data_IF_586503140982
#
_entry.id   IF_586503140982
#
_cell.length_a   1.000
_cell.length_b   1.000
_cell.length_c   1.000
_cell.angle_alpha   90.00
_cell.angle_beta   90.00
_cell.angle_gamma   90.00
#
_symmetry.space_group_name_H-M   'P 1'
#
loop_
_entity.id
_entity.type
_entity.pdbx_description
1 polymer ?
#
# COMPACT_ATOMS: atom_id res chain seq x y z
N UNK A 1 -15.62 -80.41 9.50
CA UNK A 1 -16.58 -79.43 9.26
C UNK A 1 -15.80 -78.53 8.13
N UNK A 2 -15.95 -78.02 6.95
CA UNK A 2 -15.36 -77.12 6.13
C UNK A 2 -15.60 -75.25 6.49
N UNK A 3 -14.82 -75.09 6.96
CA UNK A 3 -15.19 -73.80 6.89
C UNK A 3 -14.15 -72.59 5.55
N UNK A 4 -15.31 -72.07 5.15
CA UNK A 4 -14.92 -70.98 4.00
C UNK A 4 -14.46 -69.76 4.59
N UNK A 5 -13.28 -69.18 3.90
CA UNK A 5 -12.88 -68.08 3.88
C UNK A 5 -13.42 -67.09 3.15
N UNK A 6 -14.16 -66.23 3.62
CA UNK A 6 -14.66 -64.66 2.24
C UNK A 6 -14.04 -63.50 2.21
N UNK A 7 -13.05 -63.57 1.14
CA UNK A 7 -12.43 -62.47 1.21
C UNK A 7 -13.02 -61.27 0.52
N UNK A 8 -12.83 -60.05 1.24
CA UNK A 8 -14.10 -58.88 1.13
C UNK A 8 -12.87 -58.22 0.62
N UNK A 9 -12.88 -57.46 -0.82
CA UNK A 9 -11.73 -56.47 -1.45
C UNK A 9 -12.79 -55.34 -0.75
N UNK A 10 -11.93 -54.73 -0.09
CA UNK A 10 -11.88 -52.96 0.32
C UNK A 10 -11.74 -52.45 -0.89
N UNK A 11 -11.94 -51.61 -2.16
CA UNK A 11 -12.31 -50.62 -2.62
C UNK A 11 -11.90 -49.65 -2.03
N UNK A 12 -10.50 -48.77 -2.21
CA UNK A 12 -9.88 -47.75 -1.69
C UNK A 12 -10.40 -46.74 -2.39
N UNK A 13 -11.28 -46.05 -2.33
CA UNK A 13 -11.32 -44.75 -2.95
C UNK A 13 -10.35 -42.81 -3.05
N UNK A 14 -9.61 -43.54 -4.12
CA UNK A 14 -8.42 -42.33 -3.87
C UNK A 14 -8.99 -40.76 -4.19
N UNK A 15 -9.67 -40.27 -3.30
CA UNK A 15 -9.89 -38.82 -3.46
C UNK A 15 -9.09 -37.93 -3.79
N UNK A 16 -8.29 -37.83 -5.15
CA UNK A 16 -7.17 -37.29 -5.64
C UNK A 16 -7.70 -35.63 -6.01
N UNK A 17 -8.22 -35.14 -4.88
CA UNK A 17 -8.43 -33.56 -4.83
C UNK A 17 -7.28 -32.50 -5.20
N UNK A 18 -7.17 -32.72 -6.57
CA UNK A 18 -6.04 -31.68 -6.91
C UNK A 18 -6.30 -30.38 -6.55
N UNK A 19 -5.34 -29.66 -5.76
CA UNK A 19 -5.48 -28.59 -5.16
C UNK A 19 -5.03 -27.95 -6.20
N UNK A 20 -5.73 -26.93 -6.91
CA UNK A 20 -5.62 -25.59 -7.57
C UNK A 20 -5.22 -24.58 -6.95
N UNK A 21 -4.66 -24.26 -6.29
CA UNK A 21 -4.24 -23.42 -5.63
C UNK A 21 -3.43 -22.47 -6.28
N UNK A 22 -4.52 -21.79 -7.23
CA UNK A 22 -4.17 -20.42 -7.95
C UNK A 22 -2.84 -19.91 -6.86
N UNK A 23 -1.92 -19.38 -7.59
CA UNK A 23 -0.27 -18.42 -6.95
C UNK A 23 -1.29 -17.22 -6.10
N UNK A 24 -2.00 -17.23 -5.47
CA UNK A 24 -2.00 -15.93 -4.60
C UNK A 24 -0.95 -15.47 -3.68
N UNK A 25 0.26 -14.35 -4.46
CA UNK A 25 1.13 -14.23 -4.03
C UNK A 25 0.73 -14.05 -2.47
N UNK A 26 1.96 -14.84 -1.64
CA UNK A 26 1.56 -13.94 0.03
C UNK A 26 0.96 -12.86 0.42
N UNK A 27 0.01 -12.65 0.87
CA UNK A 27 -0.66 -11.01 1.39
C UNK A 27 0.57 -9.99 2.40
N UNK A 28 1.60 -11.24 2.82
CA UNK A 28 2.65 -10.75 3.97
C UNK A 28 3.91 -12.38 3.84
N UNK A 29 4.91 -11.97 4.79
CA UNK A 29 5.88 -12.65 4.43
C UNK A 29 6.40 -12.44 5.75
N UNK A 30 6.64 -13.47 6.70
CA UNK A 30 6.86 -13.37 8.19
C UNK A 30 8.02 -14.48 8.35
N UNK A 31 9.23 -14.45 9.31
CA UNK A 31 10.03 -15.51 9.51
C UNK A 31 9.51 -15.19 11.08
N UNK A 32 8.46 -16.55 11.73
CA UNK A 32 8.32 -16.64 13.02
C UNK A 32 8.75 -16.69 13.79
N UNK A 33 10.32 -17.34 13.71
CA UNK A 33 10.85 -17.74 14.57
C UNK A 33 11.70 -16.74 14.73
N UNK A 34 12.18 -15.85 14.05
CA UNK A 34 12.61 -14.28 14.33
C UNK A 34 12.19 -13.56 14.81
N UNK A 35 11.05 -13.27 14.48
CA UNK A 35 9.99 -12.71 14.89
C UNK A 35 9.92 -12.66 16.38
N UNK A 36 9.79 -13.90 16.83
CA UNK A 36 9.45 -14.54 18.48
C UNK A 36 10.90 -13.74 19.12
N UNK A 37 12.07 -13.65 18.65
CA UNK A 37 13.63 -13.33 19.42
C UNK A 37 13.14 -12.15 19.64
N UNK A 38 12.29 -11.23 19.10
CA UNK A 38 12.64 -9.77 18.92
C UNK A 38 11.57 -9.13 20.09
N UNK A 39 12.39 -8.55 20.81
CA UNK A 39 11.38 -7.31 22.05
C UNK A 39 11.38 -5.99 22.01
N UNK A 40 12.28 -5.52 21.10
CA UNK A 40 12.46 -3.86 20.84
C UNK A 40 12.78 -3.58 19.51
N UNK A 41 11.42 -2.68 18.90
CA UNK A 41 11.31 -2.94 17.58
C UNK A 41 11.80 -1.11 17.48
N UNK A 42 12.55 -0.66 16.87
CA UNK A 42 13.09 0.87 16.89
C UNK A 42 11.94 1.56 15.15
N UNK A 43 11.26 2.12 15.02
CA UNK A 43 10.44 2.76 14.47
C UNK A 43 11.22 4.09 13.65
N UNK A 44 11.30 4.15 12.53
CA UNK A 44 11.17 5.14 11.46
C UNK A 44 10.10 6.15 11.43
N UNK A 45 10.59 7.50 12.04
CA UNK A 45 9.91 8.40 11.73
C UNK A 45 9.95 10.00 10.97
N UNK A 46 10.90 9.61 10.64
CA UNK A 46 11.63 10.55 9.61
C UNK A 46 11.20 11.06 8.39
N UNK A 47 9.91 10.44 7.67
CA UNK A 47 9.33 10.47 6.28
C UNK A 47 8.38 11.54 6.75
N UNK A 48 8.41 12.99 6.30
CA UNK A 48 7.28 13.75 6.01
C UNK A 48 5.87 13.30 4.92
N UNK A 49 5.02 13.00 4.96
CA UNK A 49 4.19 13.19 4.08
C UNK A 49 4.31 13.85 2.76
N UNK A 50 4.33 13.01 1.79
CA UNK A 50 4.44 13.76 0.34
C UNK A 50 3.04 13.24 -0.56
N UNK A 51 2.49 14.27 -1.37
CA UNK A 51 0.88 14.08 -1.72
C UNK A 51 1.20 13.76 -3.57
N UNK A 52 0.38 13.28 -4.59
CA UNK A 52 0.61 13.42 -5.99
C UNK A 52 -0.69 12.95 -6.72
N UNK A 53 -0.55 13.58 -7.68
CA UNK A 53 -1.90 13.72 -8.56
C UNK A 53 -1.07 13.41 -9.97
N UNK A 54 -1.30 12.15 -10.62
CA UNK A 54 -0.96 12.22 -11.82
C UNK A 54 -1.82 11.27 -12.71
N UNK A 55 -1.47 11.34 -14.08
CA UNK A 55 -2.61 10.32 -14.72
C UNK A 55 -1.42 9.66 -15.66
N UNK A 56 -1.71 8.38 -16.33
CA UNK A 56 -0.85 7.75 -17.10
C UNK A 56 -0.49 8.30 -18.59
N UNK A 57 0.40 8.45 -18.80
CA UNK A 57 1.15 9.07 -19.97
C UNK A 57 1.69 10.48 -19.48
N UNK A 58 2.12 10.59 -18.68
CA UNK A 58 3.02 11.51 -18.22
C UNK A 58 4.44 10.96 -16.82
N UNK A 59 5.44 11.33 -17.24
CA UNK A 59 6.50 10.63 -16.01
C UNK A 59 5.94 10.60 -14.80
N UNK A 60 5.57 9.43 -14.51
CA UNK A 60 5.87 8.77 -12.88
C UNK A 60 6.70 9.45 -11.70
N UNK A 61 7.47 10.35 -11.52
CA UNK A 61 8.56 10.72 -10.56
C UNK A 61 8.08 10.11 -9.11
N UNK A 62 7.96 8.89 -8.58
CA UNK A 62 7.77 8.53 -7.25
C UNK A 62 9.27 9.02 -6.53
N UNK A 63 8.73 10.09 -5.70
CA UNK A 63 9.97 10.72 -4.73
C UNK A 63 10.25 9.61 -3.65
N UNK A 64 11.28 8.66 -3.43
CA UNK A 64 11.57 7.93 -2.28
C UNK A 64 12.05 9.18 -1.32
N UNK A 65 11.64 10.17 -0.31
CA UNK A 65 12.42 11.16 0.45
C UNK A 65 13.41 10.33 1.28
N UNK A 66 14.76 11.34 0.55
CA UNK A 66 15.96 10.48 1.31
C UNK A 66 17.07 9.58 0.26
N UNK A 67 16.39 8.88 -0.52
CA UNK A 67 17.63 8.82 -1.94
C UNK A 67 16.97 9.36 -3.37
N UNK A 68 18.15 9.96 -2.83
CA UNK A 68 18.26 11.17 -4.25
C UNK A 68 17.71 10.74 -5.33
N UNK A 69 17.07 12.05 -6.22
CA UNK A 69 16.09 12.48 -7.27
C UNK A 69 16.77 11.34 -8.27
N UNK A 70 17.75 10.69 -8.43
CA UNK A 70 18.52 9.98 -9.58
C UNK A 70 18.22 8.64 -9.40
N UNK A 71 17.31 7.88 -8.60
CA UNK A 71 17.04 6.27 -8.61
C UNK A 71 15.86 5.94 -9.07
N UNK A 72 14.96 6.87 -9.22
CA UNK A 72 13.24 6.10 -9.07
C UNK A 72 12.63 6.90 -10.65
N UNK A 73 13.41 6.11 -12.11
CA UNK A 73 12.50 6.07 -12.94
C UNK A 73 12.08 4.82 -13.23
N UNK A 74 11.33 4.36 -12.35
CA UNK A 74 10.27 3.24 -12.76
C UNK A 74 9.27 3.45 -13.26
N UNK A 75 8.82 3.08 -14.85
CA UNK A 75 8.12 3.19 -15.62
C UNK A 75 8.44 3.46 -16.86
N UNK A 76 8.40 2.26 -17.56
CA UNK A 76 8.57 1.86 -18.74
C UNK A 76 7.65 2.14 -19.85
N UNK A 77 8.20 3.09 -20.82
CA UNK A 77 7.81 3.02 -21.85
C UNK A 77 6.26 3.41 -22.33
N UNK A 78 5.53 4.56 -22.65
CA UNK A 78 4.69 4.73 -23.68
C UNK A 78 5.38 5.74 -24.50
N UNK A 79 5.91 5.46 -25.78
CA UNK A 79 6.60 6.37 -26.41
C UNK A 79 5.41 7.55 -27.87
N UNK A 80 6.28 8.80 -27.15
CA UNK A 80 5.40 9.80 -28.41
C UNK A 80 3.58 10.46 -28.21
N UNK A 81 3.84 11.68 -27.76
CA UNK A 81 2.48 12.41 -28.50
C UNK A 81 2.86 13.78 -27.29
N UNK A 82 3.05 14.59 -27.49
CA UNK A 82 3.00 16.48 -27.51
C UNK A 82 2.15 16.74 -26.01
N UNK A 83 3.21 17.61 -25.04
CA UNK A 83 3.02 18.29 -24.69
C UNK A 83 1.42 19.10 -24.07
N UNK A 84 0.67 17.76 -23.07
CA UNK A 84 -0.37 18.04 -22.60
C UNK A 84 -0.23 17.37 -21.20
N UNK A 85 0.39 18.32 -20.53
CA UNK A 85 0.68 18.91 -19.06
C UNK A 85 0.75 17.37 -18.33
N UNK A 86 1.59 17.09 -18.23
CA UNK A 86 2.16 16.18 -16.64
C UNK A 86 2.26 17.01 -15.87
N UNK A 87 1.61 17.30 -15.47
CA UNK A 87 2.00 18.15 -14.32
C UNK A 87 2.28 17.54 -12.99
N UNK A 88 3.50 17.53 -12.48
CA UNK A 88 4.33 16.59 -11.72
C UNK A 88 3.87 16.66 -10.46
N UNK A 89 4.31 15.64 -9.41
CA UNK A 89 3.99 15.47 -8.54
C UNK A 89 4.25 16.57 -7.35
N UNK A 90 5.71 17.23 -8.24
CA UNK A 90 5.65 18.94 -7.19
C UNK A 90 4.90 19.81 -6.72
N UNK A 91 3.87 19.53 -7.98
CA UNK A 91 2.74 21.14 -8.07
C UNK A 91 1.78 20.55 -7.47
N UNK A 92 0.95 18.92 -7.06
CA UNK A 92 0.09 18.55 -6.18
C UNK A 92 0.31 18.89 -4.31
N UNK A 93 2.03 18.40 -3.99
CA UNK A 93 2.28 18.30 -2.75
C UNK A 93 2.57 19.77 -2.57
N UNK A 94 2.82 20.52 -3.30
CA UNK A 94 3.41 22.23 -3.04
C UNK A 94 1.84 22.58 -2.93
N UNK A 95 0.67 22.66 -3.14
CA UNK A 95 -1.03 22.81 -3.21
C UNK A 95 -1.12 22.48 -2.30
N UNK A 96 -0.99 20.92 -1.77
CA UNK A 96 -1.48 21.30 -0.32
C UNK A 96 -0.77 21.23 0.66
N UNK A 97 0.03 21.36 0.45
CA UNK A 97 1.14 22.00 1.52
C UNK A 97 0.73 23.77 1.48
N UNK A 98 0.64 24.29 0.86
CA UNK A 98 0.07 26.10 0.54
C UNK A 98 -1.22 25.99 1.64
N UNK A 99 -2.41 25.38 1.08
CA UNK A 99 -3.81 25.29 1.33
C UNK A 99 -3.72 24.77 2.52
N UNK A 100 -3.10 23.55 2.93
CA UNK A 100 -3.65 22.89 4.04
C UNK A 100 -3.10 22.76 5.20
N UNK A 101 -1.55 23.07 5.09
CA UNK A 101 -0.49 22.88 5.68
C UNK A 101 0.18 21.55 5.80
N UNK A 102 0.48 20.90 7.33
CA UNK A 102 0.99 19.62 7.50
C UNK A 102 -0.28 18.67 7.87
N UNK A 103 -0.75 18.23 7.35
CA UNK A 103 -1.63 16.98 7.62
C UNK A 103 -1.47 16.30 8.83
N UNK A 104 0.17 15.54 8.95
CA UNK A 104 0.44 14.74 10.11
C UNK A 104 -0.13 13.60 9.89
N UNK A 105 -0.60 13.08 8.12
CA UNK A 105 -1.02 11.71 7.64
C UNK A 105 0.07 10.51 8.31
N UNK A 106 1.50 11.12 7.91
CA UNK A 106 2.07 10.13 8.02
C UNK A 106 2.51 9.50 9.56
N UNK A 107 2.77 10.71 10.11
CA UNK A 107 2.59 10.75 12.11
C UNK A 107 1.73 9.67 12.37
N UNK A 108 0.27 10.21 12.03
CA UNK A 108 -0.63 9.58 12.28
C UNK A 108 -0.65 7.95 12.00
N UNK A 109 -0.01 7.81 11.04
CA UNK A 109 -0.10 6.32 10.88
C UNK A 109 0.66 5.76 10.89
N UNK A 110 2.22 5.81 11.65
CA UNK A 110 3.18 5.48 12.18
C UNK A 110 2.65 5.15 13.38
N UNK A 111 2.10 6.31 14.21
CA UNK A 111 1.52 6.12 15.60
C UNK A 111 0.54 5.05 15.65
N UNK A 112 0.02 5.08 14.91
CA UNK A 112 -1.54 4.12 15.04
C UNK A 112 -0.69 2.35 14.62
N UNK A 113 0.77 2.15 13.86
CA UNK A 113 1.55 0.92 13.66
C UNK A 113 2.30 0.87 15.10
N UNK A 114 2.46 1.65 15.67
CA UNK A 114 3.25 1.43 16.92
C UNK A 114 2.34 1.36 18.16
N UNK A 115 1.09 1.82 18.16
CA UNK A 115 0.09 1.39 18.97
C UNK A 115 -0.30 -0.19 18.26
N UNK A 116 -0.23 -0.61 17.94
CA UNK A 116 -0.58 -2.16 17.02
C UNK A 116 0.27 -3.11 17.80
N UNK A 117 1.67 -2.90 17.38
CA UNK A 117 3.09 -3.05 18.34
C UNK A 117 3.42 -2.88 19.79
N UNK A 118 2.80 -2.19 20.05
CA UNK A 118 2.69 -2.12 21.67
C UNK A 118 1.69 -2.84 22.30
N UNK A 119 0.31 -2.74 21.94
CA UNK A 119 -0.75 -3.79 21.83
C UNK A 119 -0.07 -5.39 21.58
N UNK A 120 0.76 -5.49 21.24
CA UNK A 120 1.90 -6.97 20.89
C UNK A 120 2.45 -7.33 21.94
N UNK A 121 2.74 -5.96 22.78
CA UNK A 121 4.08 -6.24 23.73
C UNK A 121 5.21 -6.11 23.10
N UNK A 122 5.71 -5.54 22.31
CA UNK A 122 6.79 -5.32 21.99
C UNK A 122 6.99 -3.78 22.72
N UNK A 123 8.27 -3.15 23.05
CA UNK A 123 8.87 -2.18 23.27
C UNK A 123 8.88 -1.18 22.21
N UNK A 124 8.48 -0.05 21.82
CA UNK A 124 8.77 0.67 20.99
C UNK A 124 9.60 2.22 20.80
N UNK A 125 10.49 1.80 19.78
CA UNK A 125 11.47 3.54 20.35
C UNK A 125 11.27 3.89 18.89
N UNK A 126 11.10 5.31 18.75
CA UNK A 126 11.29 6.26 17.52
C UNK A 126 12.61 6.66 17.23
N UNK A 127 13.06 6.41 16.05
CA UNK A 127 14.21 6.71 15.28
C UNK A 127 13.81 7.74 13.79
N UNK A 128 15.24 8.77 13.82
CA UNK A 128 14.90 9.54 12.30
C UNK A 128 16.56 8.32 11.59
N UNK A 129 16.10 7.93 10.62
CA UNK A 129 17.03 7.32 9.59
C UNK A 129 17.48 8.44 9.07
N UNK A 130 17.62 9.62 8.75
CA UNK A 130 18.02 10.36 7.87
C UNK A 130 19.22 10.87 9.05
N UNK A 131 19.48 10.94 10.09
CA UNK A 131 20.75 11.36 10.85
C UNK A 131 21.87 10.31 10.07
N UNK A 132 22.97 11.40 11.04
CA UNK A 132 24.36 10.35 10.56
C UNK A 132 24.27 9.46 11.66
N UNK A 133 25.04 8.73 10.92
CA UNK A 133 25.57 7.35 11.84
C UNK A 133 24.34 6.25 11.69
N UNK A 134 22.92 6.64 11.72
CA UNK A 134 22.01 5.69 11.25
C UNK A 134 21.81 4.81 10.35
N UNK A 135 21.51 3.93 10.21
CA UNK A 135 21.03 2.72 9.08
C UNK A 135 20.63 3.41 7.84
N UNK A 136 21.15 3.07 6.61
CA UNK A 136 20.76 3.66 5.55
C UNK A 136 19.77 2.76 4.59
N UNK A 137 18.56 3.58 4.29
CA UNK A 137 17.16 2.80 3.23
C UNK A 137 18.22 3.17 1.86
N UNK A 138 17.72 1.49 1.24
CA UNK A 138 17.97 1.58 -0.34
C UNK A 138 16.85 0.99 -0.52
N UNK A 139 17.47 0.15 -2.09
CA UNK A 139 16.68 -0.37 -2.79
C UNK A 139 15.38 -0.38 -3.43
N UNK A 140 14.91 -0.89 -4.16
CA UNK A 140 13.49 -0.36 -4.66
C UNK A 140 12.12 -0.22 -4.04
N UNK A 141 11.21 0.66 -4.54
CA UNK A 141 10.01 1.02 -3.82
C UNK A 141 9.55 0.01 -3.35
N UNK A 142 9.41 -1.45 -4.15
CA UNK A 142 8.82 -2.64 -3.90
C UNK A 142 9.30 -3.17 -2.12
N UNK A 143 10.49 -3.44 -2.84
CA UNK A 143 11.82 -4.08 -1.79
C UNK A 143 12.27 -3.18 -1.12
N UNK A 144 11.69 -2.00 0.08
CA UNK A 144 12.76 -1.37 0.58
C UNK A 144 14.28 -2.35 1.33
N UNK A 145 15.20 -1.77 1.25
CA UNK A 145 16.29 -2.86 2.52
C UNK A 145 17.30 -1.89 3.39
N UNK A 146 17.39 -1.92 4.22
CA UNK A 146 18.24 -1.19 5.38
C UNK A 146 20.06 -1.84 4.92
N UNK A 147 20.85 -0.58 4.74
CA UNK A 147 22.36 -1.17 4.49
C UNK A 147 23.05 0.18 5.39
N UNK A 148 24.43 -0.22 5.80
CA UNK A 148 24.96 0.54 6.58
C UNK A 148 25.40 -0.74 7.82
N UNK A 149 26.34 0.07 9.10
CA UNK A 149 26.81 -0.79 10.40
C UNK A 149 25.22 -1.28 11.56
N UNK A 150 25.27 -2.19 11.74
CA UNK A 150 24.56 -2.97 12.50
C UNK A 150 23.77 -1.56 13.46
N UNK A 151 22.38 -2.11 13.62
CA UNK A 151 21.96 -0.83 14.42
C UNK A 151 21.40 -1.67 15.97
N UNK A 152 22.37 -0.89 17.13
CA UNK A 152 22.14 -1.54 18.35
C UNK A 152 21.50 -0.98 19.62
N UNK A 153 20.44 -0.04 18.93
CA UNK A 153 19.35 0.48 19.91
C UNK A 153 18.11 -0.11 19.74
N UNK A 154 17.76 -1.41 19.10
CA UNK A 154 17.00 -2.33 19.02
C UNK A 154 17.07 -3.66 18.43
N UNK A 155 16.13 -4.60 18.87
CA UNK A 155 16.73 -6.10 17.91
C UNK A 155 16.06 -5.90 16.57
N UNK A 156 15.11 -5.13 16.06
CA UNK A 156 14.54 -4.91 14.64
C UNK A 156 14.28 -3.13 14.50
N UNK A 157 14.25 -2.75 13.56
CA UNK A 157 13.63 -1.98 12.78
C UNK A 157 12.80 -1.80 11.60
N UNK A 158 11.39 -1.24 12.25
CA UNK A 158 10.38 -0.94 11.66
C UNK A 158 10.25 0.35 10.22
N UNK A 159 10.35 0.00 8.91
CA UNK A 159 10.09 0.91 8.13
C UNK A 159 8.46 1.04 7.87
N UNK A 160 7.95 1.92 7.25
CA UNK A 160 6.35 1.84 6.96
C UNK A 160 6.33 3.19 5.50
N UNK A 161 7.50 3.18 4.90
CA UNK A 161 6.84 4.05 3.24
C UNK A 161 5.41 3.86 3.22
N UNK A 162 4.60 4.84 2.84
CA UNK A 162 3.69 5.69 2.27
C UNK A 162 3.61 6.25 1.37
N UNK A 163 3.61 5.67 -0.24
CA UNK A 163 3.16 6.71 -0.98
C UNK A 163 1.41 6.91 -0.98
N UNK A 164 0.98 8.32 -1.41
CA UNK A 164 -0.73 8.66 -0.83
C UNK A 164 -0.95 9.82 -2.06
N UNK A 165 -1.59 9.70 -2.62
CA UNK A 165 -2.34 10.95 -3.68
C UNK A 165 -3.57 10.00 -4.81
N UNK A 166 -3.63 10.69 -6.16
CA UNK A 166 -4.64 10.51 -7.04
C UNK A 166 -3.41 9.69 -8.40
N UNK A 167 -4.20 8.84 -8.81
CA UNK A 167 -3.98 8.26 -10.08
C UNK A 167 -5.07 8.47 -11.39
N UNK A 168 -4.93 8.85 -12.57
CA UNK A 168 -5.81 8.21 -13.52
C UNK A 168 -4.84 7.11 -14.51
N UNK A 169 -5.51 6.08 -14.92
CA UNK A 169 -5.23 4.89 -15.96
C UNK A 169 -5.54 5.95 -17.59
N UNK A 170 -5.36 6.80 -17.27
CA UNK A 170 -4.94 7.78 -19.06
C UNK A 170 -5.65 8.68 -18.90
N UNK A 171 -5.61 9.80 -20.10
CA UNK A 171 -6.20 10.93 -20.38
C UNK A 171 -8.02 10.45 -20.48
N UNK A 172 -8.88 11.06 -20.23
CA UNK A 172 -10.31 11.06 -19.52
C UNK A 172 -10.43 10.31 -18.83
N UNK A 173 -9.78 9.49 -18.45
CA UNK A 173 -10.11 8.77 -16.93
C UNK A 173 -10.07 9.76 -15.76
N UNK A 174 -11.05 8.95 -14.91
CA UNK A 174 -11.51 9.72 -13.57
C UNK A 174 -9.92 9.30 -12.50
N UNK A 175 -9.63 10.29 -11.81
CA UNK A 175 -8.50 10.53 -10.85
C UNK A 175 -9.27 9.76 -9.46
N UNK A 176 -8.63 8.85 -9.25
CA UNK A 176 -9.04 7.86 -8.14
C UNK A 176 -7.91 8.13 -6.78
N UNK A 177 -8.19 7.41 -5.62
CA UNK A 177 -7.08 7.12 -4.93
C UNK A 177 -6.33 6.19 -4.71
N UNK A 178 -4.94 6.92 -4.77
CA UNK A 178 -3.97 5.84 -5.26
C UNK A 178 -2.93 6.18 -4.04
N UNK A 179 -3.24 4.91 -3.22
CA UNK A 179 -2.40 4.95 -1.76
C UNK A 179 -1.80 3.19 -1.66
N UNK A 180 -0.56 3.02 -1.37
CA UNK A 180 0.21 2.15 -1.17
C UNK A 180 1.62 2.10 0.25
N UNK A 181 1.21 1.35 0.80
CA UNK A 181 2.59 0.65 1.36
C UNK A 181 3.25 -0.15 1.58
N UNK A 182 4.25 -0.28 1.93
CA UNK A 182 5.69 -1.23 1.96
C UNK A 182 6.06 -0.94 3.54
N UNK A 183 5.13 -1.85 4.25
CA UNK A 183 5.40 -2.06 5.36
C UNK A 183 6.28 -3.43 5.94
N UNK A 184 7.62 -3.28 6.77
CA UNK A 184 9.07 -3.91 6.16
C UNK A 184 9.15 -3.79 8.22
N UNK A 185 9.54 -5.01 8.47
CA UNK A 185 10.37 -4.74 9.85
C UNK A 185 11.36 -5.72 9.52
N UNK A 186 12.76 -4.94 9.84
CA UNK A 186 14.12 -5.75 9.69
C UNK A 186 14.82 -5.92 11.10
N UNK A 187 15.46 -7.20 10.93
CA UNK A 187 16.46 -7.37 11.84
C UNK A 187 17.42 -6.49 12.12
N UNK A 188 17.54 -5.57 13.38
CA UNK A 188 18.75 -4.01 13.90
C UNK A 188 19.86 -5.14 13.06
N UNK A 189 20.54 -6.15 13.28
CA UNK A 189 21.75 -6.76 13.28
C UNK A 189 22.38 -7.11 11.70
N UNK A 190 21.16 -7.59 11.37
CA UNK A 190 21.67 -8.55 9.99
C UNK A 190 20.63 -7.50 8.75
N UNK A 191 20.22 -6.33 9.09
CA UNK A 191 18.96 -5.97 7.76
C UNK A 191 18.14 -6.88 6.96
N UNK A 192 18.40 -7.87 7.43
CA UNK A 192 16.91 -9.19 6.59
C UNK A 192 15.70 -8.99 6.92
N UNK A 193 14.64 -8.90 6.22
CA UNK A 193 13.49 -9.03 6.37
C UNK A 193 13.03 -9.88 7.20
N UNK A 194 12.34 -9.55 8.59
CA UNK A 194 12.12 -10.49 9.27
C UNK A 194 10.24 -10.57 9.24
N UNK A 195 9.98 -9.28 8.52
CA UNK A 195 8.66 -9.15 8.62
C UNK A 195 8.25 -8.55 6.81
N UNK A 196 7.30 -8.91 6.07
CA UNK A 196 7.18 -7.84 4.74
C UNK A 196 5.84 -8.13 4.54
N UNK A 197 5.26 -6.85 4.23
CA UNK A 197 3.90 -6.57 4.02
C UNK A 197 3.75 -5.47 2.47
N UNK A 198 3.53 -5.61 1.91
CA UNK A 198 3.02 -5.14 0.76
C UNK A 198 1.18 -4.57 0.28
N UNK A 199 0.82 -3.27 1.03
CA UNK A 199 -0.40 -3.17 0.79
C UNK A 199 -1.08 -2.11 -0.11
N UNK A 200 -2.34 -2.33 -1.18
CA UNK A 200 -2.54 -1.63 -2.12
C UNK A 200 -3.93 -1.17 -2.21
N UNK A 201 -4.27 -0.05 -1.99
CA UNK A 201 -5.52 0.50 -2.38
C UNK A 201 -5.49 0.15 -3.68
N UNK A 202 -6.55 -0.77 -4.10
CA UNK A 202 -7.01 -1.17 -5.81
C UNK A 202 -7.50 0.04 -6.28
N UNK A 203 -7.05 0.36 -7.65
CA UNK A 203 -7.82 1.17 -8.41
C UNK A 203 -9.12 0.56 -8.53
N UNK A 204 -10.09 1.01 -8.41
CA UNK A 204 -12.03 0.86 -9.08
C UNK A 204 -11.63 0.13 -10.27
N UNK A 205 -11.90 -1.16 -11.05
CA UNK A 205 -11.61 -1.57 -11.91
C UNK A 205 -12.92 -1.24 -12.75
N UNK A 206 -13.93 -1.11 -12.63
CA UNK A 206 -15.18 -1.11 -12.96
C UNK A 206 -15.06 0.91 -13.71
N UNK A 207 -14.13 1.40 -13.27
CA UNK A 207 -14.27 3.35 -13.62
C UNK A 207 -13.24 3.30 -15.35
N UNK A 208 -14.48 2.87 -16.05
CA UNK A 208 -14.14 3.38 -17.31
C UNK A 208 -14.18 4.53 -17.99
N UNK A 209 -13.56 5.43 -18.58
CA UNK A 209 -14.32 6.45 -19.46
C UNK A 209 -15.65 5.94 -20.11
N UNK A 210 -16.51 6.71 -19.84
CA UNK A 210 -17.56 6.19 -20.83
C UNK A 210 -17.35 6.98 -22.16
N UNK A 211 -17.05 5.72 -23.23
CA UNK A 211 -16.83 6.64 -24.84
C UNK A 211 -17.93 7.07 -25.23
N UNK A 212 -17.50 8.39 -24.84
CA UNK A 212 -18.07 9.52 -25.44
C UNK A 212 -17.82 9.79 -27.07
N UNK A 213 -18.03 8.72 -28.06
CA UNK A 213 -17.71 8.65 -29.53
C UNK A 213 -18.21 9.79 -30.18
N UNK A 214 -17.74 10.36 -31.03
CA UNK A 214 -16.94 11.75 -31.58
C UNK A 214 -18.89 12.04 -32.38
N UNK A 215 -19.11 13.03 -31.91
CA UNK A 215 -20.91 13.49 -32.50
C UNK A 215 -20.52 15.02 -32.45
N UNK A 216 -20.20 15.79 -33.05
CA UNK A 216 -20.58 17.55 -32.61
C UNK A 216 -21.55 17.74 -32.97
N UNK A 217 -22.38 17.80 -32.00
CA UNK A 217 -23.79 18.46 -31.87
C UNK A 217 -23.57 19.76 -31.56
N UNK A 218 -23.32 20.81 -31.86
CA UNK A 218 -23.40 22.23 -31.12
C UNK A 218 -25.36 22.52 -31.08
N UNK A 219 -25.49 22.57 -29.66
CA UNK A 219 -26.91 22.80 -29.57
C UNK A 219 -27.07 21.77 -28.46
N UNK A 220 -26.16 21.25 -27.32
CA UNK A 220 -27.26 20.92 -26.51
C UNK A 220 -26.76 21.22 -25.07
N UNK A 221 -27.43 22.51 -24.47
CA UNK A 221 -26.74 22.14 -22.73
C UNK A 221 -26.74 20.89 -21.78
N UNK A 222 -25.86 21.66 -21.09
CA UNK A 222 -25.99 20.31 -19.95
C UNK A 222 -26.38 19.26 -19.91
N UNK A 223 -25.57 18.28 -19.76
CA UNK A 223 -25.63 16.77 -19.16
C UNK A 223 -24.59 15.81 -19.81
N UNK A 224 -22.94 16.15 -19.62
CA UNK A 224 -21.63 15.10 -19.80
C UNK A 224 -20.66 15.20 -18.71
N UNK A 225 -21.26 15.19 -17.70
CA UNK A 225 -20.66 14.90 -16.03
C UNK A 225 -21.74 13.95 -15.77
N UNK A 226 -21.71 12.40 -16.55
CA UNK A 226 -21.66 11.32 -15.46
C UNK A 226 -21.27 11.55 -14.38
N UNK A 227 -21.82 11.98 -13.30
CA UNK A 227 -20.85 11.81 -11.96
C UNK A 227 -20.00 11.34 -11.35
N UNK A 228 -18.55 11.29 -11.78
CA UNK A 228 -17.88 10.21 -11.17
C UNK A 228 -17.65 10.18 -9.86
N UNK A 229 -18.90 10.87 -9.02
CA UNK A 229 -19.17 11.30 -7.61
C UNK A 229 -20.05 9.94 -7.47
N UNK A 230 -21.02 9.59 -8.72
CA UNK A 230 -22.19 8.38 -8.27
C UNK A 230 -21.01 6.90 -8.61
N UNK A 231 -19.94 7.26 -9.47
CA UNK A 231 -19.15 5.66 -9.51
C UNK A 231 -18.51 5.47 -8.43
N UNK A 232 -18.30 6.15 -7.04
CA UNK A 232 -17.93 6.11 -5.82
C UNK A 232 -17.47 7.33 -5.07
N UNK A 233 -16.96 7.44 -3.81
CA UNK A 233 -16.80 8.68 -2.95
C UNK A 233 -15.40 8.28 -3.45
N UNK A 234 -14.79 9.94 -3.69
CA UNK A 234 -13.35 10.36 -3.89
C UNK A 234 -12.73 10.04 -5.25
N UNK A 235 -13.90 10.17 -6.21
CA UNK A 235 -13.57 10.11 -7.50
C UNK A 235 -13.75 11.49 -8.17
N UNK A 236 -12.83 11.74 -8.93
CA UNK A 236 -12.84 12.81 -9.65
C UNK A 236 -12.51 13.04 -11.08
N UNK A 237 -13.14 13.21 -11.65
CA UNK A 237 -13.36 12.91 -13.20
C UNK A 237 -12.18 13.63 -13.89
N UNK A 238 -12.15 15.40 -13.36
CA UNK A 238 -10.68 16.10 -14.26
C UNK A 238 -10.00 16.54 -12.80
N UNK A 239 -8.79 16.89 -13.02
CA UNK A 239 -7.76 17.81 -12.26
C UNK A 239 -8.26 18.80 -10.84
N UNK A 240 -9.30 19.69 -12.47
CA UNK A 240 -9.59 20.70 -11.04
C UNK A 240 -10.47 20.08 -10.83
N UNK A 241 -11.11 19.33 -10.47
CA UNK A 241 -12.42 18.74 -9.86
C UNK A 241 -11.80 18.39 -8.40
N UNK A 242 -10.64 17.36 -8.50
CA UNK A 242 -9.93 16.75 -7.57
C UNK A 242 -8.88 18.45 -6.28
N UNK A 243 -8.98 19.16 -7.55
CA UNK A 243 -8.10 20.43 -6.59
C UNK A 243 -9.52 21.61 -6.20
N UNK A 244 -10.34 21.30 -6.74
CA UNK A 244 -11.71 22.24 -5.97
C UNK A 244 -12.36 21.78 -4.09
N UNK A 245 -12.18 20.11 -4.69
CA UNK A 245 -12.46 19.48 -3.38
C UNK A 245 -10.87 19.00 -2.35
N UNK A 246 -10.26 19.79 -2.70
CA UNK A 246 -8.61 19.78 -1.94
C UNK A 246 -8.74 18.64 -0.29
N UNK A 247 -9.81 19.24 0.52
CA UNK A 247 -9.86 19.18 2.07
C UNK A 247 -10.62 17.71 1.78
N UNK A 248 -11.80 17.55 1.07
CA UNK A 248 -12.31 16.28 1.25
C UNK A 248 -11.51 15.22 0.41
N UNK A 249 -10.56 15.41 -0.52
CA UNK A 249 -9.98 14.28 -1.45
C UNK A 249 -8.46 13.93 -0.46
N UNK A 250 -8.13 14.72 0.56
CA UNK A 250 -6.87 14.53 1.33
C UNK A 250 -7.37 13.65 2.62
N UNK A 251 -8.83 13.78 2.60
CA UNK A 251 -9.45 12.96 4.07
C UNK A 251 -9.76 11.63 2.82
N UNK A 252 -10.02 11.69 1.81
CA UNK A 252 -10.09 10.25 1.53
C UNK A 252 -8.82 9.46 1.22
N UNK A 253 -7.80 9.66 0.94
CA UNK A 253 -6.46 9.07 1.22
C UNK A 253 -6.01 9.11 2.56
N UNK A 254 -6.49 10.22 3.70
CA UNK A 254 -6.71 9.54 4.96
C UNK A 254 -7.21 8.17 5.53
N UNK A 255 -8.35 8.22 5.14
CA UNK A 255 -8.74 6.83 5.21
C UNK A 255 -8.42 5.46 4.45
N UNK A 256 -8.40 6.28 3.66
CA UNK A 256 -7.21 4.80 2.61
C UNK A 256 -6.46 4.11 3.12
N UNK A 257 -5.24 4.84 3.70
CA UNK A 257 -4.29 4.65 4.27
C UNK A 257 -4.54 4.01 5.60
N UNK A 258 -5.25 4.83 6.54
CA UNK A 258 -5.60 4.52 8.21
C UNK A 258 -6.35 2.75 7.52
N UNK A 259 -6.71 2.67 6.48
CA UNK A 259 -7.05 1.00 6.58
C UNK A 259 -6.31 -0.18 6.97
N UNK A 260 -5.70 0.64 6.28
CA UNK A 260 -3.86 -0.41 6.29
C UNK A 260 -3.61 -0.81 7.28
N UNK A 261 -4.00 -0.27 9.03
CA UNK A 261 -3.54 -0.39 9.83
C UNK A 261 -4.18 -1.75 10.86
N UNK A 262 -5.62 -2.29 10.51
CA UNK A 262 -6.07 -3.31 10.94
C UNK A 262 -5.48 -4.66 10.02
N UNK A 263 -5.21 -4.82 9.04
CA UNK A 263 -3.98 -5.56 7.74
C UNK A 263 -2.52 -5.62 8.31
N UNK A 264 -2.48 -4.78 9.09
CA UNK A 264 -0.79 -4.76 9.92
C UNK A 264 -1.27 -5.83 10.75
N UNK A 265 -2.25 -5.16 11.52
CA UNK A 265 -2.45 -6.06 12.91
C UNK A 265 -2.97 -7.65 12.68
N UNK A 266 -3.37 -7.62 11.70
CA UNK A 266 -4.13 -9.26 11.65
C UNK A 266 -3.14 -10.28 11.15
N UNK A 267 -2.45 -9.51 9.98
CA UNK A 267 -0.60 -10.18 9.37
C UNK A 267 0.43 -10.36 10.83
N UNK A 268 0.59 -9.68 11.82
CA UNK A 268 0.84 -9.72 12.93
C UNK A 268 0.54 -10.70 13.96
N UNK A 269 -0.83 -10.79 14.03
CA UNK A 269 -1.75 -11.71 14.97
C UNK A 269 -1.19 -13.50 14.18
N UNK A 270 -1.51 -13.02 12.90
CA UNK A 270 -1.61 -14.41 12.56
C UNK A 270 -0.20 -15.06 12.22
N UNK A 271 0.50 -14.38 12.70
CA UNK A 271 2.36 -14.47 12.24
C UNK A 271 2.84 -15.21 14.16
N UNK A 272 1.76 -14.81 15.07
CA UNK A 272 1.97 -15.24 16.30
C UNK A 272 1.12 -16.98 16.81
N UNK A 273 0.58 -17.54 15.44
CA UNK A 273 -0.46 -18.93 15.13
C UNK A 273 -1.72 -18.11 15.96
N UNK A 274 -2.07 -17.04 16.27
CA UNK A 274 -3.53 -16.53 16.60
C UNK A 274 -4.00 -16.10 15.25
N UNK A 275 -4.66 -17.70 14.98
CA UNK A 275 -5.57 -17.21 14.57
C UNK A 275 -7.35 -16.63 15.06
N UNK A 276 -7.76 -15.46 14.47
CA UNK A 276 -8.75 -15.05 15.12
C UNK A 276 -9.95 -15.93 14.76
N UNK A 277 -10.35 -16.74 15.92
CA UNK A 277 -11.48 -17.83 15.89
C UNK A 277 -12.67 -16.87 15.65
N UNK A 278 -13.34 -16.96 14.09
CA UNK A 278 -14.53 -16.41 13.81
C UNK A 278 -15.42 -16.69 14.73
N UNK A 279 -15.91 -15.89 15.59
CA UNK A 279 -16.79 -15.71 16.80
C UNK A 279 -18.06 -15.48 15.72
N UNK A 280 -18.62 -16.02 14.68
CA UNK A 280 -19.51 -16.42 14.33
C UNK A 280 -20.86 -16.62 15.18
N UNK A 281 -21.31 -15.69 15.85
CA UNK A 281 -22.52 -15.78 16.81
C UNK A 281 -23.53 -17.32 16.33
N UNK A 282 -23.93 -17.87 16.86
CA UNK A 282 -25.23 -18.67 16.41
C UNK A 282 -25.81 -17.72 17.40
N UNK A 283 -27.17 -16.79 16.76
CA UNK A 283 -28.34 -16.95 17.33
C UNK A 283 -29.20 -16.92 16.52
#
# INVERSE_FOLDING_TARGET
MKKKIQGRCSVAIVVSSLMLGACASKPFELDTQQMSSIKTIAVDVSRPTTYFAVSAGGPVVVPLPGVGLLAAAIGGAISGATAMSARTNKDFNSLVKSELGDTGLNRKYIEALEGELRAQGYQVTEIDLTQPGMPKLAGDWLHPTLKGDAYTGADAILIAPANTGYGANGLGWPYVRSVNTQIRIFSAKTFEPVFSQNIFYPIPTHLSPTSGGGGVNKNAGISSAHDAKADGPYVYPFYTDLVKDLPNAIKGIDEALMSFVPQFRNALLTGRGVSQSASAGQK
#
